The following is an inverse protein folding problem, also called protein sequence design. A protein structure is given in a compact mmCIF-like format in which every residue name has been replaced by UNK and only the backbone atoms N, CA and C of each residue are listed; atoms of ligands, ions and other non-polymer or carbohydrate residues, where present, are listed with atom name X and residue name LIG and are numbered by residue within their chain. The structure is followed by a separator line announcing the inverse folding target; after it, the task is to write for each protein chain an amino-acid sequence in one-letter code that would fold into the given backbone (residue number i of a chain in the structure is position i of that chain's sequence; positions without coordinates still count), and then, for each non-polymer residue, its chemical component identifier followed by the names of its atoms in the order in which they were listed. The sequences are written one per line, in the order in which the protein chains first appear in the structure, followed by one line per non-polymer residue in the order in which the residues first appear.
data_IF_628674511065
#
_entry.id   IF_628674511065
#
_cell.length_a   1.000
_cell.length_b   1.000
_cell.length_c   1.000
_cell.angle_alpha   90.00
_cell.angle_beta   90.00
_cell.angle_gamma   90.00
#
_symmetry.space_group_name_H-M   'P 1'
#
loop_
_entity.id
_entity.type
_entity.pdbx_description
1 polymer ?
#
# COMPACT_ATOMS: atom_id res chain seq x y z
N UNK A 1 -13.65 7.30 34.37
CA UNK A 1 -13.59 6.43 33.39
C UNK A 1 -12.74 7.24 32.21
N UNK A 2 -11.32 6.84 32.70
CA UNK A 2 -10.08 8.01 32.02
C UNK A 2 -9.41 7.24 30.96
N UNK A 3 -9.67 5.69 31.13
CA UNK A 3 -8.62 5.17 29.98
C UNK A 3 -9.40 4.15 29.02
N UNK A 4 -10.90 4.84 28.45
CA UNK A 4 -11.16 3.86 27.28
C UNK A 4 -11.38 4.94 26.26
N UNK A 5 -11.14 4.42 25.66
CA UNK A 5 -11.57 5.27 23.85
C UNK A 5 -12.45 4.12 22.65
N UNK A 6 -13.15 4.12 22.13
CA UNK A 6 -14.16 3.41 21.13
C UNK A 6 -14.32 2.27 21.97
N UNK A 7 -14.85 2.29 23.31
CA UNK A 7 -15.11 1.02 24.14
C UNK A 7 -13.67 -0.17 23.95
N UNK A 8 -12.73 0.76 23.80
CA UNK A 8 -11.71 -0.61 24.66
C UNK A 8 -10.54 0.62 25.12
N UNK A 9 -9.74 -0.55 26.40
CA UNK A 9 -9.00 -0.31 27.50
C UNK A 9 -8.08 -0.23 27.20
N UNK A 10 -7.63 1.40 26.89
CA UNK A 10 -6.07 1.86 26.46
C UNK A 10 -4.64 1.72 27.71
N UNK A 11 -5.18 1.00 28.97
CA UNK A 11 -4.28 0.92 29.71
C UNK A 11 -3.02 -0.40 29.05
N UNK A 12 -3.80 -0.85 28.70
CA UNK A 12 -3.05 -1.90 27.98
C UNK A 12 -1.81 -1.51 26.40
N UNK A 13 -1.20 -1.73 26.18
CA UNK A 13 -0.07 -1.87 24.84
C UNK A 13 -1.43 -3.03 24.03
N UNK A 14 -1.32 -2.35 22.88
CA UNK A 14 -1.63 -3.03 21.71
C UNK A 14 -1.00 -3.68 20.86
N UNK A 15 -1.12 -4.98 20.12
CA UNK A 15 -0.20 -5.62 19.17
C UNK A 15 -0.63 -4.32 18.05
N UNK A 16 0.59 -3.74 17.27
CA UNK A 16 0.17 -3.22 16.22
C UNK A 16 -0.07 -3.95 14.98
N UNK A 17 -0.74 -2.83 14.33
CA UNK A 17 -1.40 -3.43 13.29
C UNK A 17 -2.81 -4.05 13.33
N UNK A 18 -3.26 -4.66 14.92
CA UNK A 18 -4.42 -4.93 15.84
C UNK A 18 -5.78 -3.95 15.84
N UNK A 19 -4.62 -2.71 15.85
CA UNK A 19 -5.81 -1.55 16.40
C UNK A 19 -7.57 -1.32 15.40
N UNK A 20 -6.87 -1.64 14.06
CA UNK A 20 -8.21 -0.83 13.42
C UNK A 20 -9.14 -1.64 13.45
N UNK A 21 -8.64 -3.16 13.65
CA UNK A 21 -9.51 -4.44 13.97
C UNK A 21 -10.26 -4.17 15.10
N UNK A 22 -10.13 -4.12 16.22
CA UNK A 22 -10.19 -3.71 17.14
C UNK A 22 -11.37 -2.22 17.52
N UNK A 23 -10.99 -1.50 16.67
CA UNK A 23 -11.86 -0.26 16.44
C UNK A 23 -13.36 -0.97 15.54
N UNK A 24 -13.21 -1.45 14.38
CA UNK A 24 -13.98 -1.77 13.71
C UNK A 24 -15.50 -2.97 14.64
N UNK A 25 -14.36 -3.81 15.35
CA UNK A 25 -15.02 -4.69 16.08
C UNK A 25 -15.96 -3.41 17.30
N UNK A 26 -15.14 -2.89 17.63
CA UNK A 26 -16.26 -1.52 18.50
C UNK A 26 -17.41 -1.17 17.81
N UNK A 27 -17.09 -0.86 17.26
CA UNK A 27 -18.73 -0.59 16.08
C UNK A 27 -19.53 -1.15 16.29
N UNK A 28 -20.20 -2.47 16.41
CA UNK A 28 -20.80 -3.65 16.52
C UNK A 28 -21.62 -2.95 17.87
N UNK A 29 -22.97 -2.86 17.24
CA UNK A 29 -23.80 -2.61 18.91
C UNK A 29 -23.60 -3.38 19.69
N UNK A 30 -23.79 -4.83 19.89
CA UNK A 30 -23.80 -6.08 20.39
C UNK A 30 -22.84 -6.11 21.25
N UNK A 31 -21.51 -5.52 21.14
CA UNK A 31 -19.80 -5.25 21.84
C UNK A 31 -19.92 -3.96 22.67
N UNK A 32 -20.23 -4.68 24.01
CA UNK A 32 -19.98 -3.13 25.12
C UNK A 32 -18.72 -2.95 25.39
N UNK A 33 -17.66 -3.60 25.30
CA UNK A 33 -16.66 -3.16 26.09
C UNK A 33 -15.39 -4.44 25.28
N UNK A 34 -14.01 -3.93 24.97
CA UNK A 34 -13.30 -4.86 24.70
C UNK A 34 -11.65 -4.19 25.53
N UNK A 35 -11.30 -5.87 26.27
CA UNK A 35 -10.45 -5.26 27.10
C UNK A 35 -9.04 -6.03 26.22
N UNK A 36 -7.91 -5.53 25.72
CA UNK A 36 -7.12 -5.96 25.29
C UNK A 36 -5.93 -6.53 26.60
N UNK A 37 -5.57 -8.31 26.25
CA UNK A 37 -5.19 -8.95 27.32
C UNK A 37 -3.84 -9.00 27.13
N UNK A 38 -2.61 -10.12 27.43
CA UNK A 38 -1.34 -10.43 27.29
C UNK A 38 -1.18 -10.47 25.85
N UNK A 39 0.15 -10.23 25.85
CA UNK A 39 1.04 -10.08 24.68
C UNK A 39 1.90 -11.24 24.50
N UNK A 40 2.04 -12.42 24.45
CA UNK A 40 2.78 -13.13 23.35
C UNK A 40 3.57 -12.87 22.82
N UNK A 41 5.01 -13.45 22.11
CA UNK A 41 5.75 -12.99 21.59
C UNK A 41 6.07 -14.44 20.76
N UNK A 42 6.10 -14.88 19.59
CA UNK A 42 6.29 -15.44 19.21
C UNK A 42 6.67 -15.60 17.32
N UNK A 43 7.43 -16.59 16.78
CA UNK A 43 8.06 -16.15 15.77
C UNK A 43 7.04 -16.45 14.24
N UNK A 44 5.86 -16.53 14.25
CA UNK A 44 5.00 -16.68 13.52
C UNK A 44 4.97 -15.21 12.70
N UNK A 45 4.94 -15.25 11.17
CA UNK A 45 4.71 -14.65 10.45
C UNK A 45 2.77 -14.55 10.18
N UNK A 46 2.15 -15.21 10.77
CA UNK A 46 0.57 -14.82 10.44
C UNK A 46 -0.20 -13.93 10.89
N UNK A 47 -0.79 -13.38 9.83
CA UNK A 47 -1.73 -12.43 10.53
C UNK A 47 -2.86 -12.68 10.71
N UNK A 48 -3.79 -12.62 12.14
CA UNK A 48 -5.36 -12.83 11.52
C UNK A 48 -6.02 -12.54 13.34
N UNK A 49 -7.72 -12.97 12.83
CA UNK A 49 -7.70 -12.71 14.29
C UNK A 49 -8.88 -14.32 14.34
N UNK A 50 -8.87 -14.79 15.31
CA UNK A 50 -8.59 -16.00 15.40
C UNK A 50 -10.07 -16.12 16.75
N UNK A 51 -11.09 -17.33 16.86
CA UNK A 51 -12.02 -17.23 17.96
C UNK A 51 -11.84 -17.97 18.79
N UNK A 52 -11.52 -17.95 19.67
CA UNK A 52 -10.78 -18.85 21.01
C UNK A 52 -12.33 -19.57 21.20
N UNK A 53 -13.13 -18.97 22.37
CA UNK A 53 -13.93 -19.36 22.88
C UNK A 53 -14.80 -18.20 23.66
N UNK A 54 -16.39 -18.87 24.12
CA UNK A 54 -17.19 -18.31 24.60
C UNK A 54 -16.78 -18.69 26.44
N UNK A 55 -16.75 -17.20 26.64
CA UNK A 55 -16.97 -16.53 28.37
C UNK A 55 -18.22 -16.16 28.86
N UNK A 56 -18.53 -16.52 30.18
CA UNK A 56 -20.09 -16.05 30.69
C UNK A 56 -20.43 -14.64 30.67
N UNK A 57 -19.61 -13.74 30.21
CA UNK A 57 -19.48 -12.24 29.66
C UNK A 57 -19.08 -11.63 28.53
N UNK A 58 -18.98 -12.74 27.64
CA UNK A 58 -18.54 -12.42 26.47
C UNK A 58 -17.91 -13.57 25.24
N UNK A 59 -16.99 -13.13 25.05
CA UNK A 59 -16.02 -14.16 24.46
C UNK A 59 -14.65 -13.63 24.47
N UNK A 60 -13.46 -14.39 24.32
CA UNK A 60 -12.29 -14.27 23.82
C UNK A 60 -11.88 -14.35 22.68
N UNK A 61 -10.83 -13.66 22.26
CA UNK A 61 -10.11 -13.39 20.75
C UNK A 61 -8.90 -13.72 21.23
N UNK A 62 -8.25 -14.36 19.42
CA UNK A 62 -6.86 -14.41 19.68
C UNK A 62 -5.89 -13.38 18.51
N UNK A 63 -5.34 -12.27 18.40
CA UNK A 63 -5.28 -11.36 17.43
C UNK A 63 -3.65 -11.91 17.40
N UNK A 64 -3.57 -12.32 16.41
CA UNK A 64 -2.35 -12.74 15.46
C UNK A 64 -1.71 -11.42 14.73
N UNK A 65 -0.17 -10.78 14.93
CA UNK A 65 0.28 -10.27 14.36
C UNK A 65 1.47 -10.66 13.79
N UNK A 66 2.90 -10.19 13.22
CA UNK A 66 3.71 -10.59 12.55
C UNK A 66 4.57 -10.27 13.76
N UNK A 67 5.02 -11.53 14.25
CA UNK A 67 6.48 -11.84 15.38
C UNK A 67 4.93 -11.66 16.86
N UNK A 68 4.17 -11.86 16.72
CA UNK A 68 3.18 -11.29 18.21
C UNK A 68 1.93 -11.86 18.41
N UNK A 69 1.14 -12.29 19.34
CA UNK A 69 -0.28 -12.77 19.54
C UNK A 69 -0.70 -11.96 20.98
N UNK A 70 -1.70 -11.66 20.81
CA UNK A 70 -2.49 -11.19 21.45
C UNK A 70 -3.95 -11.64 22.20
N UNK A 71 -4.28 -12.01 23.58
CA UNK A 71 -5.58 -12.26 24.30
C UNK A 71 -6.29 -11.23 23.99
N UNK A 72 -7.43 -10.86 23.76
CA UNK A 72 -8.63 -10.11 23.56
C UNK A 72 -9.97 -10.37 24.24
N UNK A 73 -10.20 -9.76 25.16
CA UNK A 73 -11.58 -10.45 25.64
C UNK A 73 -12.77 -9.11 25.28
N UNK A 74 -14.09 -9.73 24.62
CA UNK A 74 -14.90 -8.87 24.37
C UNK A 74 -15.85 -9.66 25.00
N UNK A 75 -16.58 -8.07 26.07
CA UNK A 75 -17.75 -8.28 26.86
C UNK A 75 -18.85 -7.87 25.42
N UNK A 76 -19.74 -9.17 25.42
CA UNK A 76 -21.02 -8.54 24.66
C UNK A 76 -22.44 -9.68 24.71
N UNK A 77 -23.17 -9.57 25.15
CA UNK A 77 -24.38 -10.17 25.43
C UNK A 77 -24.79 -11.38 23.95
N UNK A 78 -23.66 -11.27 22.77
CA UNK A 78 -24.13 -11.97 21.52
C UNK A 78 -22.75 -12.51 20.89
N UNK A 79 -22.14 -13.37 21.23
CA UNK A 79 -20.96 -14.51 21.48
C UNK A 79 -20.94 -14.70 19.83
N UNK A 80 -22.24 -14.55 19.51
CA UNK A 80 -22.28 -15.40 18.09
C UNK A 80 -22.41 -14.50 16.96
N UNK A 81 -22.52 -12.98 17.20
CA UNK A 81 -21.90 -12.28 15.89
C UNK A 81 -20.64 -11.67 15.94
N UNK A 82 -19.50 -11.80 16.85
CA UNK A 82 -18.50 -11.27 16.88
C UNK A 82 -18.08 -12.79 16.47
N UNK A 83 -18.14 -14.16 16.55
CA UNK A 83 -17.90 -15.18 16.10
C UNK A 83 -17.90 -15.31 14.43
N UNK A 84 -19.19 -14.16 13.80
CA UNK A 84 -19.42 -14.11 12.58
C UNK A 84 -18.53 -13.37 11.46
N UNK A 85 -18.34 -12.12 12.56
CA UNK A 85 -17.53 -11.09 12.14
C UNK A 85 -16.07 -11.56 11.97
N UNK A 86 -15.82 -12.02 12.95
CA UNK A 86 -14.37 -12.85 12.81
C UNK A 86 -14.14 -13.57 11.83
N UNK A 87 -15.24 -14.47 11.61
CA UNK A 87 -15.20 -15.17 10.25
C UNK A 87 -15.37 -14.38 8.85
N UNK A 88 -15.65 -13.51 8.76
CA UNK A 88 -16.30 -12.80 8.30
C UNK A 88 -14.50 -12.41 7.56
N UNK A 89 -13.58 -11.72 8.62
CA UNK A 89 -12.48 -11.33 8.44
C UNK A 89 -11.28 -12.24 8.46
N UNK A 90 -11.62 -13.07 8.98
CA UNK A 90 -10.54 -14.17 8.25
C UNK A 90 -10.75 -14.09 6.44
N UNK A 91 -11.82 -14.27 6.15
CA UNK A 91 -12.00 -15.05 4.91
C UNK A 91 -11.52 -13.69 4.03
N UNK A 92 -11.71 -12.13 4.19
CA UNK A 92 -10.80 -11.18 3.33
C UNK A 92 -9.64 -11.50 3.65
N UNK A 93 -9.48 -11.87 4.49
CA UNK A 93 -7.52 -11.87 4.74
C UNK A 93 -6.85 -13.07 4.09
N UNK A 94 -7.69 -14.11 4.03
CA UNK A 94 -7.41 -15.18 2.99
C UNK A 94 -7.27 -14.95 1.30
N UNK A 95 -8.95 -14.41 1.02
CA UNK A 95 -8.53 -13.51 0.17
C UNK A 95 -7.29 -12.66 -0.77
N UNK A 96 -7.01 -11.66 0.25
CA UNK A 96 -6.15 -10.52 0.11
C UNK A 96 -4.50 -11.42 0.06
N UNK A 97 -4.44 -12.73 0.57
CA UNK A 97 -3.03 -13.32 0.70
C UNK A 97 -2.93 -13.91 -0.64
N UNK A 98 -4.14 -14.50 -0.88
CA UNK A 98 -4.15 -15.50 -2.26
C UNK A 98 -3.59 -14.93 -2.96
N UNK A 99 -4.45 -13.45 -3.31
CA UNK A 99 -4.33 -12.28 -4.47
C UNK A 99 -2.52 -11.51 -4.15
N UNK A 100 -1.94 -11.64 -3.39
CA UNK A 100 -0.61 -11.29 -3.03
C UNK A 100 0.46 -12.14 -3.96
N UNK A 101 0.14 -13.91 -3.37
CA UNK A 101 0.25 -14.57 -4.03
C UNK A 101 0.34 -14.52 -5.46
N UNK A 102 -0.76 -14.23 -6.39
CA UNK A 102 -0.61 -14.72 -7.31
C UNK A 102 0.10 -13.03 -8.43
N UNK A 103 -0.15 -12.25 -7.59
CA UNK A 103 0.93 -11.01 -7.80
C UNK A 103 2.60 -11.29 -7.94
N UNK A 104 3.16 -12.29 -6.80
CA UNK A 104 4.42 -12.08 -6.99
C UNK A 104 4.70 -13.47 -7.46
N UNK A 105 3.66 -14.67 -8.10
CA UNK A 105 4.28 -15.50 -9.20
C UNK A 105 4.21 -15.08 -10.45
N UNK A 106 3.07 -13.89 -10.80
CA UNK A 106 3.47 -13.34 -11.70
C UNK A 106 5.02 -12.42 -11.93
N UNK A 107 5.40 -11.75 -11.06
CA UNK A 107 6.68 -11.44 -11.19
C UNK A 107 7.72 -12.02 -11.48
N UNK A 108 7.62 -12.81 -10.74
CA UNK A 108 8.51 -13.94 -10.93
C UNK A 108 8.85 -15.02 -12.29
N UNK A 109 7.58 -14.61 -12.84
CA UNK A 109 7.88 -15.29 -13.95
C UNK A 109 7.81 -13.99 -15.56
N UNK A 110 7.80 -12.98 -14.88
CA UNK A 110 8.48 -11.75 -16.01
C UNK A 110 9.96 -11.75 -15.70
N UNK A 111 10.63 -12.04 -14.49
CA UNK A 111 11.93 -11.92 -14.08
C UNK A 111 13.03 -12.97 -15.02
N UNK A 112 12.39 -14.06 -14.78
CA UNK A 112 12.70 -15.39 -15.35
C UNK A 112 12.84 -15.32 -17.03
N UNK A 113 11.66 -14.50 -17.71
CA UNK A 113 11.50 -14.13 -18.69
C UNK A 113 12.34 -13.15 -19.49
N UNK A 114 13.05 -12.72 -18.30
CA UNK A 114 14.55 -11.57 -19.31
C UNK A 114 15.41 -11.85 -19.01
N UNK A 115 15.85 -13.06 -18.71
CA UNK A 115 17.34 -13.66 -18.50
C UNK A 115 17.33 -14.79 -19.55
N UNK A 116 17.05 -14.64 -20.16
CA UNK A 116 17.38 -15.31 -21.65
C UNK A 116 18.68 -14.83 -22.30
N UNK A 117 19.79 -15.13 -22.57
CA UNK A 117 21.01 -14.56 -23.28
C UNK A 117 20.79 -14.18 -24.38
N UNK A 118 20.70 -12.76 -25.29
CA UNK A 118 20.55 -13.29 -26.77
C UNK A 118 21.73 -13.09 -27.22
N UNK A 119 21.49 -14.20 -28.32
CA UNK A 119 22.34 -15.13 -28.86
C UNK A 119 22.51 -14.34 -30.34
N UNK A 120 23.30 -13.16 -30.34
CA UNK A 120 23.74 -12.74 -31.42
C UNK A 120 24.38 -13.24 -32.62
N UNK A 121 24.02 -13.82 -33.54
CA UNK A 121 23.97 -13.94 -35.03
C UNK A 121 23.07 -14.48 -35.96
N UNK A 122 22.12 -13.56 -36.62
CA UNK A 122 22.66 -13.64 -38.07
C UNK A 122 21.71 -12.59 -38.88
N UNK A 123 22.26 -12.19 -39.66
CA UNK A 123 22.85 -10.68 -40.29
C UNK A 123 21.35 -10.71 -40.95
N UNK A 124 22.07 -8.98 -41.54
CA UNK A 124 20.78 -8.24 -42.10
C UNK A 124 21.44 -8.59 -43.64
N UNK A 125 19.55 -8.61 -44.50
CA UNK A 125 20.15 -8.35 -46.24
C UNK A 125 19.17 -7.41 -46.21
N UNK A 126 19.44 -6.41 -46.45
CA UNK A 126 18.41 -5.61 -47.68
C UNK A 126 18.06 -5.79 -48.48
N UNK A 127 17.13 -5.58 -49.05
CA UNK A 127 16.35 -4.98 -50.42
C UNK A 127 14.85 -4.49 -50.32
N UNK A 128 14.69 -3.80 -50.91
CA UNK A 128 14.02 -3.12 -51.92
C UNK A 128 12.40 -2.74 -51.61
N UNK A 129 12.08 -1.50 -51.62
CA UNK A 129 10.61 -0.84 -52.21
C UNK A 129 10.41 -0.89 -53.44
N UNK A 130 9.11 -1.27 -53.62
CA UNK A 130 8.28 -0.19 -54.70
C UNK A 130 6.82 -0.47 -53.93
N UNK A 131 6.53 1.25 -54.29
CA UNK A 131 5.07 1.58 -53.69
C UNK A 131 3.89 0.68 -54.64
N UNK A 132 2.70 0.53 -54.18
CA UNK A 132 1.17 0.48 -54.80
C UNK A 132 0.40 -0.61 -53.70
N UNK A 133 -0.90 -0.14 -53.36
CA UNK A 133 -2.47 -0.64 -53.06
C UNK A 133 -3.23 -0.14 -53.16
N UNK A 134 -4.00 0.21 -53.52
CA UNK A 134 -5.36 0.67 -53.66
C UNK A 134 -6.07 -0.58 -52.76
N UNK A 135 -6.87 -0.06 -52.01
CA UNK A 135 -7.92 -0.50 -51.25
C UNK A 135 -8.47 -2.12 -51.18
N UNK A 136 -8.54 -2.72 -50.20
CA UNK A 136 -9.13 -4.14 -49.66
C UNK A 136 -8.84 -5.15 -48.90
N UNK A 137 -9.78 -5.16 -47.91
CA UNK A 137 -9.96 -6.35 -47.26
C UNK A 137 -8.75 -6.87 -46.05
N UNK A 138 -9.10 -6.75 -44.70
CA UNK A 138 -8.73 -8.06 -43.83
C UNK A 138 -7.30 -7.38 -42.56
N UNK A 139 -7.78 -6.63 -41.81
CA UNK A 139 -7.47 -7.22 -40.59
C UNK A 139 -6.57 -7.14 -40.05
N UNK A 140 -5.28 -6.37 -39.58
CA UNK A 140 -4.47 -6.42 -38.11
C UNK A 140 -4.93 -5.71 -37.04
N UNK A 141 -5.58 -6.17 -36.17
CA UNK A 141 -6.39 -5.75 -35.14
C UNK A 141 -5.31 -5.12 -34.03
N UNK A 142 -5.18 -3.92 -33.83
CA UNK A 142 -4.84 -2.95 -32.88
C UNK A 142 -5.30 -3.79 -31.64
N UNK A 143 -4.37 -4.06 -30.09
CA UNK A 143 -4.31 -4.46 -28.85
C UNK A 143 -5.38 -3.29 -27.98
N UNK A 144 -5.96 -2.02 -29.02
CA UNK A 144 -6.70 -1.75 -28.28
C UNK A 144 -8.26 -1.74 -28.08
N UNK A 145 -8.69 -2.74 -29.47
CA UNK A 145 -10.42 -2.62 -29.67
C UNK A 145 -10.41 -3.88 -28.28
N UNK A 146 -9.94 -4.94 -27.71
CA UNK A 146 -10.16 -5.62 -26.68
C UNK A 146 -10.82 -5.32 -25.79
N UNK A 147 -10.41 -3.79 -25.01
CA UNK A 147 -10.76 -3.62 -24.09
C UNK A 147 -12.79 -3.28 -24.38
N UNK A 148 -12.79 -2.97 -25.55
CA UNK A 148 -14.41 -2.62 -25.76
C UNK A 148 -15.16 -3.63 -26.03
N UNK A 149 -14.49 -4.62 -25.78
CA UNK A 149 -15.74 -6.20 -26.45
C UNK A 149 -16.14 -6.57 -24.84
N UNK A 150 -15.40 -6.69 -23.66
CA UNK A 150 -15.48 -6.59 -22.57
C UNK A 150 -16.43 -5.41 -21.64
N UNK A 151 -16.69 -4.56 -22.40
CA UNK A 151 -17.09 -3.23 -21.70
C UNK A 151 -19.04 -3.40 -22.48
N UNK A 152 -18.90 -4.04 -23.34
CA UNK A 152 -20.12 -4.18 -24.21
C UNK A 152 -21.84 -4.37 -23.53
N UNK A 153 -21.52 -4.65 -22.24
CA UNK A 153 -22.76 -4.80 -21.29
C UNK A 153 -23.19 -4.19 -19.93
N UNK A 154 -21.76 -3.36 -19.82
CA UNK A 154 -22.18 -2.58 -18.56
C UNK A 154 -22.27 -1.02 -18.92
N UNK A 155 -23.50 -1.07 -19.07
CA UNK A 155 -24.24 0.83 -19.03
C UNK A 155 -23.73 1.87 -18.52
N UNK A 156 -22.72 1.97 -17.97
CA UNK A 156 -21.96 2.63 -17.08
C UNK A 156 -22.71 4.40 -17.09
N UNK A 157 -24.14 4.63 -16.78
CA UNK A 157 -24.13 6.22 -16.62
C UNK A 157 -22.94 7.21 -16.32
N UNK A 158 -21.78 7.34 -17.13
CA UNK A 158 -21.07 8.49 -16.48
C UNK A 158 -21.39 9.90 -16.66
N UNK A 159 -21.92 10.26 -15.43
CA UNK A 159 -22.47 11.35 -15.03
C UNK A 159 -20.95 11.81 -15.24
N UNK A 160 -20.45 13.24 -16.16
CA UNK A 160 -19.37 13.70 -16.21
C UNK A 160 -20.24 14.54 -15.14
N UNK A 161 -19.48 14.67 -14.01
CA UNK A 161 -19.77 15.71 -12.94
C UNK A 161 -18.83 16.98 -13.69
N UNK A 162 -18.90 18.37 -13.65
CA UNK A 162 -18.38 19.25 -13.64
C UNK A 162 -17.57 19.65 -12.32
N UNK A 163 -16.41 19.18 -12.29
CA UNK A 163 -15.39 19.36 -11.15
C UNK A 163 -15.32 21.27 -10.85
N UNK A 164 -15.74 21.79 -10.18
CA UNK A 164 -15.40 22.88 -9.30
C UNK A 164 -14.52 23.93 -10.05
N UNK A 165 -13.66 24.81 -11.21
CA UNK A 165 -13.31 24.82 -11.73
C UNK A 165 -12.27 25.50 -10.84
N UNK A 166 -12.27 25.92 -9.58
CA UNK A 166 -11.21 26.15 -8.78
C UNK A 166 -10.27 25.02 -7.67
N UNK A 167 -11.28 24.38 -8.35
CA UNK A 167 -10.71 22.72 -7.48
C UNK A 167 -9.55 22.36 -8.81
N UNK A 168 -9.97 22.13 -9.86
CA UNK A 168 -8.99 21.96 -10.98
C UNK A 168 -7.78 23.04 -11.13
N UNK A 169 -8.14 23.91 -10.70
CA UNK A 169 -7.21 25.13 -10.75
C UNK A 169 -5.82 25.02 -9.51
N UNK A 170 -6.66 24.71 -8.37
CA UNK A 170 -5.37 24.21 -7.30
C UNK A 170 -4.89 22.74 -7.90
N UNK A 171 -5.19 21.76 -8.60
CA UNK A 171 -5.18 20.83 -8.72
C UNK A 171 -3.76 21.38 -9.87
N UNK A 172 -3.93 21.59 -10.68
CA UNK A 172 -2.75 22.32 -11.91
C UNK A 172 -2.36 23.00 -11.53
N UNK A 173 -1.99 23.90 -10.19
CA UNK A 173 -1.17 24.33 -9.75
C UNK A 173 0.05 23.56 -8.56
N UNK A 174 -0.79 22.64 -7.68
CA UNK A 174 0.17 21.81 -7.27
C UNK A 174 0.45 20.66 -8.30
N UNK A 175 0.34 20.88 -9.80
CA UNK A 175 0.83 19.95 -10.46
C UNK A 175 2.50 20.66 -10.73
N UNK A 176 1.97 22.00 -11.00
CA UNK A 176 3.05 22.81 -11.69
C UNK A 176 3.91 23.40 -10.09
N UNK A 177 3.71 23.18 -9.10
CA UNK A 177 4.33 23.02 -7.99
C UNK A 177 5.72 22.08 -7.95
N UNK A 178 4.38 20.80 -8.35
CA UNK A 178 5.73 19.66 -8.31
C UNK A 178 6.44 19.42 -9.62
N UNK A 179 6.32 20.03 -10.52
CA UNK A 179 7.18 19.97 -12.25
C UNK A 179 7.99 20.79 -11.95
N UNK A 180 8.01 21.95 -10.52
CA UNK A 180 9.44 23.12 -10.71
C UNK A 180 10.41 21.90 -9.73
N UNK A 181 10.54 20.64 -9.34
CA UNK A 181 10.98 19.62 -8.72
C UNK A 181 12.25 19.46 -9.71
N UNK A 182 12.44 19.85 -10.72
CA UNK A 182 14.11 19.11 -12.26
C UNK A 182 14.86 19.51 -11.79
N UNK A 183 15.31 19.91 -10.15
CA UNK A 183 16.89 19.47 -9.88
C UNK A 183 16.47 20.31 -8.44
N UNK A 184 16.74 19.86 -7.18
CA UNK A 184 15.98 20.11 -5.83
C UNK A 184 17.57 19.94 -5.05
N UNK A 185 18.18 21.23 -5.43
CA UNK A 185 19.25 20.97 -4.67
C UNK A 185 19.33 21.05 -3.44
N UNK A 186 19.91 20.05 -2.69
CA UNK A 186 19.62 19.52 -1.05
C UNK A 186 19.92 20.49 -0.19
N UNK A 187 20.18 21.51 -0.90
CA UNK A 187 20.85 23.10 0.07
C UNK A 187 18.95 23.70 0.39
N UNK A 188 17.99 23.35 -0.63
CA UNK A 188 16.57 24.12 -0.45
C UNK A 188 15.93 23.89 0.77
N UNK A 189 15.76 22.34 0.76
CA UNK A 189 14.99 21.66 2.21
C UNK A 189 15.81 21.79 3.47
N UNK A 190 16.70 22.27 3.72
CA UNK A 190 17.53 22.88 4.72
C UNK A 190 16.83 24.13 5.50
N UNK A 191 16.90 23.86 7.58
CA UNK A 191 16.19 24.57 7.91
C UNK A 191 17.56 25.65 8.24
N UNK A 192 17.19 26.74 8.30
CA UNK A 192 18.01 28.12 7.93
C UNK A 192 19.81 28.03 8.92
N UNK A 193 18.89 27.66 9.97
CA UNK A 193 20.12 27.31 11.06
C UNK A 193 20.92 26.14 10.67
N UNK A 194 20.51 24.88 9.72
CA UNK A 194 21.67 23.71 9.47
C UNK A 194 21.83 24.21 7.98
N UNK A 195 22.08 25.21 7.37
CA UNK A 195 22.69 26.00 6.45
C UNK A 195 23.41 26.87 7.18
N UNK A 196 23.41 27.26 7.96
CA UNK A 196 24.77 28.23 8.50
C UNK A 196 25.40 27.42 9.30
N UNK A 197 25.04 26.16 10.11
CA UNK A 197 26.02 25.23 10.18
C UNK A 197 27.05 25.06 9.38
N UNK A 198 26.45 24.15 7.81
CA UNK A 198 26.61 23.68 7.16
C UNK A 198 28.34 24.89 6.69
N UNK A 199 27.71 26.03 6.66
CA UNK A 199 28.89 27.12 5.92
C UNK A 199 29.36 27.23 6.34
N UNK A 200 29.86 27.34 8.28
CA UNK A 200 30.87 27.72 9.34
C UNK A 200 31.90 26.41 8.90
N UNK A 201 31.26 25.01 8.90
CA UNK A 201 31.82 23.97 8.64
C UNK A 201 32.87 23.80 7.15
N UNK A 202 32.04 24.56 5.88
CA UNK A 202 33.03 24.54 4.96
C UNK A 202 34.08 25.80 5.10
N UNK A 203 33.83 26.65 5.87
CA UNK A 203 34.78 27.56 6.33
C UNK A 203 35.44 27.34 7.02
N UNK A 204 35.75 26.11 7.73
CA UNK A 204 36.50 25.28 8.51
C UNK A 204 37.15 24.66 7.54
N UNK A 205 36.92 24.15 6.46
CA UNK A 205 37.41 22.62 5.86
C UNK A 205 38.22 23.40 4.70
N UNK A 206 38.08 25.01 4.32
CA UNK A 206 39.09 26.04 3.12
C UNK A 206 39.79 26.37 4.28
N UNK A 207 40.69 25.63 4.82
CA UNK A 207 42.17 25.81 5.50
C UNK A 207 42.88 25.73 4.19
N UNK A 208 43.96 27.65 3.85
CA UNK A 208 44.61 27.45 2.71
C UNK A 208 45.59 26.84 2.89
N UNK A 209 46.30 25.93 1.64
CA UNK A 209 47.55 25.11 1.74
C UNK A 209 48.64 26.20 1.85
N UNK A 210 49.16 26.15 2.95
CA UNK A 210 51.03 27.06 3.05
C UNK A 210 51.37 25.66 3.17
N UNK A 211 51.99 25.04 2.10
CA UNK A 211 53.59 25.55 1.87
C UNK A 211 54.55 25.25 2.93
N UNK A 212 55.14 24.22 2.92
CA UNK A 212 56.31 23.70 3.43
C UNK A 212 57.20 23.74 2.03
N UNK A 213 58.26 24.23 2.27
CA UNK A 213 59.49 24.33 1.71
C UNK A 213 60.40 25.24 2.19
N UNK A 214 61.56 23.96 2.30
CA UNK A 214 62.89 24.52 2.63
C UNK A 214 62.97 25.25 4.36
#
# INVERSE_FOLDING_TARGET
MKFRRNKIKREHSIIKGCLDWLEDLSRLKEVTDIIPGVINVTHSKERGIDYQYETPTGCKLLLKAEGSIQETFVVTTRPEAVKAWVQKRSEELDLLKKALEDEVAWKEKKTEAQQQPLNKNKKVADKHHPKNYKETGDVVANPLVERDKFLAGIKEEVRVVEINQGLRDSFVESLATMADLDNPKLADSLEPEQKKALQKLKAKLKIPAKQHSN
#
